data_IF_837351877990
#
_entry.id   IF_837351877990
#
_cell.length_a   1.000
_cell.length_b   1.000
_cell.length_c   1.000
_cell.angle_alpha   90.00
_cell.angle_beta   90.00
_cell.angle_gamma   90.00
#
_symmetry.space_group_name_H-M   'P 1'
#
loop_
_entity.id
_entity.type
_entity.pdbx_description
1 polymer ?
#
# COMPACT_ATOMS: atom_id res chain seq x y z
N UNK A 1 11.32 1.73 18.68
CA UNK A 1 12.80 1.84 18.65
C UNK A 1 13.52 1.93 19.86
N UNK A 2 13.15 1.68 21.24
CA UNK A 2 14.25 1.12 22.09
C UNK A 2 15.27 0.33 21.73
N UNK A 3 14.74 -1.15 21.33
CA UNK A 3 14.93 -2.57 20.74
C UNK A 3 16.12 -2.23 19.51
N UNK A 4 16.11 -1.02 19.11
CA UNK A 4 16.98 -0.98 17.92
C UNK A 4 16.97 -1.05 16.96
N UNK A 5 15.25 -1.14 16.31
CA UNK A 5 14.76 -1.62 15.16
C UNK A 5 15.44 -0.12 13.96
N UNK A 6 15.89 -0.99 13.00
CA UNK A 6 15.25 0.06 12.15
C UNK A 6 14.23 1.35 11.38
N UNK A 7 13.41 -0.12 11.18
CA UNK A 7 12.38 0.13 10.20
C UNK A 7 11.01 -0.57 11.33
N UNK A 8 9.62 0.28 11.54
CA UNK A 8 8.52 -0.14 11.43
C UNK A 8 7.50 -0.33 10.98
N UNK A 9 7.02 -1.31 11.05
CA UNK A 9 6.00 -2.04 9.72
C UNK A 9 4.62 -1.41 10.88
N UNK A 10 3.64 -1.44 9.84
CA UNK A 10 2.48 -1.25 10.07
C UNK A 10 2.37 -0.21 11.06
N UNK A 11 0.64 0.23 10.73
CA UNK A 11 0.09 1.15 12.36
C UNK A 11 -0.05 0.61 13.63
N UNK A 12 0.62 0.03 14.46
CA UNK A 12 0.48 -0.40 15.87
C UNK A 12 -0.86 -0.25 15.99
N UNK A 13 -1.30 -1.52 17.14
CA UNK A 13 -2.70 -1.39 18.09
C UNK A 13 -2.12 -0.43 19.14
N UNK A 14 -1.90 1.05 19.03
CA UNK A 14 -2.39 1.37 20.25
C UNK A 14 -3.86 1.13 20.75
N UNK A 15 -3.61 0.94 22.22
CA UNK A 15 -4.74 0.73 23.21
C UNK A 15 -5.99 1.39 23.20
N UNK A 16 -5.91 2.94 22.23
CA UNK A 16 -6.65 3.78 22.03
C UNK A 16 -6.25 4.19 20.83
N UNK A 17 -7.69 5.35 20.44
CA UNK A 17 -7.74 6.07 18.83
C UNK A 17 -6.06 6.71 18.88
N UNK A 18 -5.77 7.31 19.87
CA UNK A 18 -4.44 8.05 18.85
C UNK A 18 -3.18 7.56 19.88
N UNK A 19 -1.99 7.49 18.79
CA UNK A 19 -0.72 7.72 19.97
C UNK A 19 -0.97 8.75 21.32
N UNK A 20 0.06 7.96 22.05
CA UNK A 20 0.43 9.36 23.14
C UNK A 20 1.78 10.37 22.54
N UNK A 21 1.54 11.26 22.64
CA UNK A 21 2.13 12.39 22.45
C UNK A 21 3.76 11.95 22.39
N UNK A 22 4.47 11.49 23.19
CA UNK A 22 5.63 10.62 23.75
C UNK A 22 6.43 10.04 22.51
N UNK A 23 5.06 9.14 22.63
CA UNK A 23 5.36 7.67 21.24
C UNK A 23 5.65 8.58 19.55
N UNK A 24 4.64 9.59 19.36
CA UNK A 24 5.04 10.41 18.14
C UNK A 24 6.13 11.45 18.23
N UNK A 25 6.15 11.81 18.97
CA UNK A 25 7.62 12.33 19.34
C UNK A 25 8.86 11.74 19.33
N UNK A 26 9.16 10.86 19.78
CA UNK A 26 9.87 9.56 19.69
C UNK A 26 10.06 8.98 18.03
N UNK A 27 9.16 8.32 17.39
CA UNK A 27 8.54 8.63 15.90
C UNK A 27 9.36 9.26 15.06
N UNK A 28 9.06 10.29 15.29
CA UNK A 28 9.22 11.56 14.32
C UNK A 28 10.53 12.30 14.65
N UNK A 29 11.44 11.85 15.98
CA UNK A 29 12.61 12.69 16.18
C UNK A 29 13.62 11.12 15.91
N UNK A 30 13.62 10.23 16.09
CA UNK A 30 13.85 9.46 16.07
C UNK A 30 14.89 9.22 14.38
N UNK A 31 13.93 10.00 13.23
CA UNK A 31 14.53 9.59 11.87
C UNK A 31 14.55 8.07 11.83
N UNK A 32 13.88 7.21 12.09
CA UNK A 32 13.43 5.56 11.87
C UNK A 32 12.23 5.96 11.37
N UNK A 33 12.26 5.05 9.60
CA UNK A 33 10.90 5.40 8.98
C UNK A 33 9.66 4.51 9.55
N UNK A 34 8.87 4.70 9.70
CA UNK A 34 7.37 4.08 9.76
C UNK A 34 6.71 3.57 8.40
N UNK A 35 6.66 2.18 7.95
CA UNK A 35 6.34 1.93 6.99
C UNK A 35 4.87 1.73 7.09
N UNK A 36 3.35 2.51 6.92
CA UNK A 36 2.25 2.55 6.79
C UNK A 36 1.56 1.14 6.01
N UNK A 37 -0.12 0.61 6.11
CA UNK A 37 -0.24 0.08 5.48
C UNK A 37 -2.05 0.36 6.17
N UNK A 38 -2.14 1.90 5.95
CA UNK A 38 -3.45 2.11 6.12
C UNK A 38 -4.42 2.08 5.23
N UNK A 39 -4.70 1.48 4.61
CA UNK A 39 -5.34 0.53 3.06
C UNK A 39 -6.39 -0.76 3.67
N UNK A 40 -5.41 -1.39 4.30
CA UNK A 40 -5.83 -2.69 5.27
C UNK A 40 -6.91 -2.20 6.27
N UNK A 41 -7.02 -1.43 6.84
CA UNK A 41 -8.11 -0.60 7.74
C UNK A 41 -9.27 -0.39 7.29
N UNK A 42 -8.97 0.74 6.26
CA UNK A 42 -9.88 1.98 5.77
C UNK A 42 -10.43 1.26 4.17
N UNK A 43 -10.13 0.19 3.95
CA UNK A 43 -10.99 -0.10 2.61
C UNK A 43 -11.12 -1.71 2.38
N UNK A 44 -9.86 -3.10 2.42
CA UNK A 44 -10.07 -3.83 2.93
C UNK A 44 -10.74 -4.55 4.13
N UNK A 45 -10.81 -3.84 4.79
CA UNK A 45 -11.38 -4.43 6.39
C UNK A 45 -13.36 -4.20 5.87
N UNK A 46 -13.17 -2.72 5.76
CA UNK A 46 -14.60 -2.33 5.31
C UNK A 46 -15.69 -3.11 4.35
N UNK A 47 -14.79 -3.68 3.47
CA UNK A 47 -15.37 -4.30 2.31
C UNK A 47 -15.57 -5.78 2.83
N UNK A 48 -14.41 -6.10 3.56
CA UNK A 48 -14.40 -7.67 4.39
C UNK A 48 -15.94 -7.52 5.27
N UNK A 49 -16.11 -6.81 5.81
CA UNK A 49 -17.40 -6.46 7.00
C UNK A 49 -18.12 -6.73 6.03
N UNK A 50 -18.62 -6.08 4.47
CA UNK A 50 -20.15 -6.16 4.44
C UNK A 50 -19.97 -7.69 3.36
N UNK A 51 -19.25 -8.25 3.62
CA UNK A 51 -19.03 -9.47 2.78
C UNK A 51 -18.24 -9.29 1.30
N UNK A 52 -16.91 -9.94 1.24
CA UNK A 52 -16.49 -9.61 0.63
C UNK A 52 -16.39 -9.39 -0.80
N UNK A 53 -16.73 -8.12 -1.25
CA UNK A 53 -17.10 -7.64 -2.90
C UNK A 53 -15.96 -7.92 -3.77
N UNK A 54 -14.59 -7.67 -3.10
CA UNK A 54 -13.66 -8.28 -4.10
C UNK A 54 -13.66 -9.50 -4.53
N UNK A 55 -14.42 -10.47 -4.09
CA UNK A 55 -14.91 -12.20 -4.46
C UNK A 55 -15.09 -11.54 -5.74
N UNK A 56 -16.31 -10.55 -5.72
CA UNK A 56 -17.72 -10.63 -7.41
C UNK A 56 -16.63 -9.69 -8.04
N UNK A 57 -15.14 -9.34 -7.77
CA UNK A 57 -14.98 -8.22 -8.69
C UNK A 57 -14.31 -9.21 -10.02
N UNK A 58 -15.12 -8.88 -11.42
CA UNK A 58 -14.44 -9.75 -12.51
C UNK A 58 -13.26 -9.71 -13.08
N UNK A 59 -12.29 -8.36 -12.79
CA UNK A 59 -11.10 -8.15 -13.03
C UNK A 59 -10.35 -8.65 -12.26
N UNK A 60 -10.30 -9.03 -11.18
CA UNK A 60 -9.54 -9.69 -10.20
C UNK A 60 -9.34 -11.34 -10.57
N UNK A 61 -10.64 -11.76 -10.50
CA UNK A 61 -11.15 -13.00 -10.70
C UNK A 61 -10.31 -13.41 -12.22
N UNK A 62 -10.48 -12.63 -13.42
CA UNK A 62 -8.82 -12.67 -14.58
C UNK A 62 -7.83 -13.13 -14.56
N UNK A 63 -7.29 -12.64 -13.30
CA UNK A 63 -5.81 -12.55 -12.67
C UNK A 63 -5.63 -14.14 -12.07
N UNK A 64 -6.47 -14.90 -11.35
CA UNK A 64 -6.01 -15.64 -11.13
C UNK A 64 -6.54 -17.03 -11.80
N UNK A 65 -5.99 -18.41 -11.39
CA UNK A 65 -6.54 -19.60 -11.94
C UNK A 65 -7.87 -19.61 -11.56
N UNK A 66 -8.53 -20.17 -12.32
CA UNK A 66 -9.80 -20.34 -12.13
C UNK A 66 -10.43 -21.54 -10.65
N UNK A 67 -9.73 -22.55 -10.15
CA UNK A 67 -9.12 -23.32 -9.02
C UNK A 67 -8.78 -22.44 -7.54
N UNK A 68 -8.05 -21.41 -8.12
CA UNK A 68 -7.30 -20.74 -6.88
C UNK A 68 -8.75 -19.67 -6.79
N UNK A 69 -9.63 -18.95 -7.85
CA UNK A 69 -10.45 -18.23 -7.39
C UNK A 69 -11.48 -19.15 -6.41
N UNK A 70 -12.16 -20.34 -6.75
CA UNK A 70 -12.69 -21.32 -6.64
C UNK A 70 -12.42 -21.37 -4.88
N UNK A 71 -10.76 -21.52 -4.68
CA UNK A 71 -10.98 -22.13 -3.76
C UNK A 71 -11.25 -20.28 -2.41
N UNK A 72 -10.44 -19.44 -3.67
CA UNK A 72 -10.48 -18.53 -2.44
C UNK A 72 -11.76 -17.71 -1.93
N UNK A 73 -13.12 -17.98 -2.78
CA UNK A 73 -14.21 -17.61 -2.68
C UNK A 73 -14.98 -18.92 -1.81
N UNK A 74 -14.10 -20.03 -1.48
CA UNK A 74 -14.54 -20.95 -0.83
C UNK A 74 -14.54 -20.82 0.88
N UNK A 75 -12.91 -20.47 1.13
CA UNK A 75 -12.66 -19.99 2.62
C UNK A 75 -13.25 -18.65 3.08
N UNK A 76 -13.94 -17.50 2.16
CA UNK A 76 -14.41 -17.08 2.97
C UNK A 76 -15.84 -17.21 3.24
N UNK A 77 -16.50 -18.37 2.94
CA UNK A 77 -17.90 -18.56 3.40
C UNK A 77 -18.01 -18.52 4.87
N UNK A 78 -17.13 -18.64 5.67
CA UNK A 78 -17.28 -18.83 7.11
C UNK A 78 -16.90 -17.83 7.76
N UNK A 79 -16.07 -16.53 6.93
CA UNK A 79 -15.02 -15.35 6.92
C UNK A 79 -15.37 -15.08 8.74
N UNK A 80 -16.50 -14.81 9.09
CA UNK A 80 -17.26 -13.82 10.51
C UNK A 80 -16.52 -14.68 11.40
N UNK A 81 -16.45 -16.46 11.39
CA UNK A 81 -15.99 -16.88 12.32
C UNK A 81 -14.11 -17.21 12.11
N UNK A 82 -13.28 -16.15 11.20
CA UNK A 82 -12.35 -16.23 11.38
C UNK A 82 -11.73 -15.11 12.18
N UNK A 83 -10.64 -15.87 13.22
CA UNK A 83 -10.15 -14.76 14.23
C UNK A 83 -9.45 -13.75 13.70
N UNK A 84 -9.33 -13.74 12.42
CA UNK A 84 -8.15 -12.79 11.96
C UNK A 84 -9.25 -11.11 11.75
N UNK A 85 -10.75 -11.36 11.72
CA UNK A 85 -11.53 -10.16 11.71
C UNK A 85 -11.74 -10.01 12.99
N UNK A 86 -11.79 -10.70 14.15
CA UNK A 86 -11.70 -10.30 15.53
C UNK A 86 -11.76 -8.70 15.80
N UNK A 87 -12.50 -7.47 15.90
CA UNK A 87 -12.01 -6.39 16.60
C UNK A 87 -11.49 -5.62 15.17
N UNK A 88 -12.58 -6.36 13.83
CA UNK A 88 -11.96 -5.06 12.73
C UNK A 88 -12.83 -4.40 12.90
N UNK A 89 -13.89 -3.65 13.46
CA UNK A 89 -14.87 -2.37 13.80
C UNK A 89 -13.25 -1.64 14.70
N UNK A 90 -13.13 -1.82 15.31
CA UNK A 90 -12.03 -1.21 16.25
C UNK A 90 -10.70 -0.96 15.44
N UNK A 91 -10.44 -1.58 15.14
CA UNK A 91 -9.28 -1.14 13.84
C UNK A 91 -9.78 -0.03 12.73
N UNK A 92 -11.07 -0.36 12.39
CA UNK A 92 -11.35 0.74 11.29
C UNK A 92 -11.75 2.08 12.00
N UNK A 93 -12.14 2.31 12.77
CA UNK A 93 -12.51 3.65 14.33
C UNK A 93 -11.16 4.08 14.16
N UNK A 94 -10.18 3.12 14.77
CA UNK A 94 -8.70 4.01 15.13
C UNK A 94 -7.93 4.52 14.11
N UNK A 95 -8.03 4.26 13.02
CA UNK A 95 -6.63 3.94 11.77
C UNK A 95 -6.55 5.42 11.65
N UNK A 96 -7.94 6.51 10.98
CA UNK A 96 -7.75 8.35 10.55
C UNK A 96 -7.05 8.94 11.68
N UNK A 97 -7.18 9.00 12.81
CA UNK A 97 -6.34 10.23 14.12
C UNK A 97 -5.04 9.03 13.92
N UNK A 98 -4.31 8.00 13.98
CA UNK A 98 -3.37 7.41 14.05
C UNK A 98 -2.30 7.78 12.68
N UNK A 99 -3.02 7.72 11.46
CA UNK A 99 -2.51 8.12 10.22
C UNK A 99 -1.98 9.86 10.68
N UNK A 100 -3.14 10.50 10.86
CA UNK A 100 -2.78 12.08 10.88
C UNK A 100 -2.06 12.72 12.18
N UNK A 101 -1.91 12.07 12.92
CA UNK A 101 -1.12 12.11 13.94
C UNK A 101 0.33 11.83 13.37
N UNK A 102 1.05 11.17 12.65
CA UNK A 102 2.09 10.82 12.11
C UNK A 102 2.25 11.91 11.25
N UNK A 103 1.26 11.66 9.83
CA UNK A 103 1.53 13.29 9.20
C UNK A 103 2.22 14.39 9.74
N UNK A 104 1.24 14.84 10.76
CA UNK A 104 1.45 16.03 11.23
C UNK A 104 2.53 15.91 11.91
N UNK A 105 3.10 15.06 12.91
CA UNK A 105 4.83 15.00 13.09
C UNK A 105 5.80 15.14 12.34
N UNK A 106 5.63 15.17 10.87
CA UNK A 106 6.28 14.93 9.96
C UNK A 106 7.19 13.81 9.76
N UNK A 107 6.77 12.39 10.33
CA UNK A 107 7.05 11.36 10.53
C UNK A 107 7.93 10.78 9.27
N UNK A 108 9.15 10.12 9.37
CA UNK A 108 9.80 9.71 8.47
C UNK A 108 8.90 8.50 7.72
N UNK A 109 7.83 8.43 6.75
CA UNK A 109 6.86 7.29 5.98
C UNK A 109 7.04 7.00 5.10
N UNK A 110 7.79 5.43 4.88
CA UNK A 110 7.44 4.89 3.68
C UNK A 110 5.83 4.13 3.45
N UNK A 111 6.00 3.78 2.47
CA UNK A 111 4.26 3.21 1.94
C UNK A 111 4.42 1.83 1.89
N UNK A 112 3.83 1.02 2.07
CA UNK A 112 3.69 -0.23 1.62
C UNK A 112 2.30 -0.82 2.52
N UNK A 113 2.06 -1.87 1.36
CA UNK A 113 0.78 -2.95 1.18
C UNK A 113 0.57 -3.99 2.44
N UNK A 114 1.35 -4.43 2.69
CA UNK A 114 1.10 -5.83 3.63
C UNK A 114 0.23 -6.73 2.29
N UNK A 115 0.77 -6.83 1.39
CA UNK A 115 -0.26 -7.39 0.16
C UNK A 115 -0.15 -9.17 0.47
N UNK A 116 -0.76 -10.00 0.62
CA UNK A 116 -0.92 -11.53 0.77
C UNK A 116 -1.70 -11.87 2.14
N UNK A 117 -2.38 -10.64 2.68
CA UNK A 117 -2.73 -10.96 3.96
C UNK A 117 -4.48 -11.18 3.12
N UNK A 118 -5.25 -11.45 3.98
CA UNK A 118 -6.53 -11.92 3.68
C UNK A 118 -7.61 -10.98 3.12
N UNK A 119 -7.84 -10.81 1.60
CA UNK A 119 -8.60 -9.98 0.62
C UNK A 119 -7.65 -8.94 0.15
N UNK A 120 -6.14 -8.75 0.95
CA UNK A 120 -5.06 -7.92 0.39
C UNK A 120 -4.53 -8.47 -0.76
N UNK A 121 -4.89 -8.15 -2.25
CA UNK A 121 -3.75 -8.86 -3.28
C UNK A 121 -2.56 -8.17 -3.76
N UNK A 122 -1.52 -8.19 -4.37
CA UNK A 122 -0.96 -7.49 -5.12
C UNK A 122 -0.84 -6.65 -6.26
N UNK A 123 -2.63 -6.92 -6.58
CA UNK A 123 -2.99 -6.34 -7.44
C UNK A 123 -3.27 -4.74 -8.05
N UNK A 124 -3.82 -3.95 -6.73
CA UNK A 124 -3.96 -2.70 -6.53
C UNK A 124 -3.66 -2.20 -5.41
N UNK A 125 -3.17 -2.59 -4.61
CA UNK A 125 -3.26 -2.58 -2.94
C UNK A 125 -2.21 -0.80 -3.09
N UNK A 126 -1.36 -0.88 -3.76
CA UNK A 126 0.06 -0.16 -3.94
C UNK A 126 -0.70 1.03 -3.80
N UNK A 127 -1.58 1.03 -4.96
CA UNK A 127 -2.58 2.86 -5.80
C UNK A 127 -4.05 3.12 -4.41
N UNK A 128 -4.17 1.59 -3.77
CA UNK A 128 -5.40 2.32 -2.97
C UNK A 128 -4.78 2.22 -1.66
N UNK A 129 -3.38 1.87 -0.64
CA UNK A 129 -2.41 2.58 0.05
C UNK A 129 -2.06 4.08 -0.71
N UNK A 130 -2.12 4.46 -1.57
CA UNK A 130 -1.59 5.55 -1.42
C UNK A 130 -2.70 6.83 -1.47
N UNK A 131 -4.09 6.59 -2.09
CA UNK A 131 -5.05 7.04 -1.88
C UNK A 131 -5.61 7.22 -0.70
N UNK A 132 -5.35 6.06 0.44
CA UNK A 132 -5.65 6.67 1.93
C UNK A 132 -5.06 7.35 2.17
N UNK A 133 -3.39 7.07 1.88
CA UNK A 133 -2.65 8.88 2.53
C UNK A 133 -2.86 10.25 1.96
N UNK A 134 -3.14 9.76 1.01
CA UNK A 134 -3.84 11.33 0.23
C UNK A 134 -5.45 11.95 1.12
N UNK A 135 -6.17 10.70 1.28
CA UNK A 135 -7.32 11.31 1.95
C UNK A 135 -7.26 11.73 3.80
N UNK A 136 -6.20 11.23 4.31
CA UNK A 136 -5.85 11.45 5.71
C UNK A 136 -4.82 12.86 5.43
N UNK A 137 -4.47 13.40 4.09
CA UNK A 137 -3.92 14.41 4.48
C UNK A 137 -2.52 15.17 4.01
N UNK A 138 -2.06 13.98 2.53
CA UNK A 138 -0.50 14.22 2.21
C UNK A 138 -1.26 14.53 1.12
N UNK A 139 -0.13 15.10 -0.20
CA UNK A 139 -0.43 15.51 -1.20
C UNK A 139 0.03 14.40 -2.13
N UNK A 140 -0.44 14.46 -3.04
CA UNK A 140 -0.68 13.25 -4.21
C UNK A 140 1.06 13.54 -4.51
N UNK A 141 1.49 14.52 -4.84
CA UNK A 141 3.23 14.52 -4.93
C UNK A 141 3.77 13.90 -3.78
N UNK A 142 3.70 14.34 -2.23
CA UNK A 142 4.16 13.39 -1.16
C UNK A 142 4.22 12.01 -1.30
N UNK A 143 2.77 11.73 -1.55
CA UNK A 143 2.67 10.06 -1.42
C UNK A 143 3.94 9.31 -2.70
N UNK A 144 3.83 10.26 -4.13
CA UNK A 144 4.23 9.54 -4.84
C UNK A 144 6.12 10.06 -4.83
N UNK A 145 6.13 10.68 -4.39
CA UNK A 145 7.49 10.47 -3.64
C UNK A 145 8.09 9.53 -2.26
N UNK A 146 6.98 9.95 -1.88
CA UNK A 146 7.37 8.26 -0.45
C UNK A 146 7.58 7.06 -0.59
N UNK A 147 6.14 6.96 -1.74
CA UNK A 147 6.21 5.09 -2.63
C UNK A 147 7.76 5.27 -3.42
N UNK A 148 8.26 6.09 -3.94
CA UNK A 148 9.13 5.35 -4.59
C UNK A 148 10.91 6.40 -3.85
N UNK A 149 11.14 7.41 -3.90
CA UNK A 149 12.62 7.75 -3.50
C UNK A 149 12.48 7.42 -1.96
N UNK A 150 11.33 7.99 -0.97
CA UNK A 150 11.84 7.43 0.16
C UNK A 150 11.90 5.63 0.53
N UNK A 151 11.05 5.38 0.26
CA UNK A 151 11.30 3.59 0.25
C UNK A 151 12.15 3.32 -0.52
N UNK A 152 12.68 4.17 -1.41
CA UNK A 152 14.38 3.38 -2.26
C UNK A 152 15.33 3.51 -1.17
N UNK A 153 15.21 4.31 0.00
CA UNK A 153 16.25 5.02 0.69
C UNK A 153 15.68 4.53 1.87
N UNK A 154 14.83 3.90 2.18
CA UNK A 154 14.15 2.83 3.44
C UNK A 154 14.58 1.72 3.25
N UNK A 155 14.82 1.14 1.65
CA UNK A 155 15.43 -0.28 1.12
C UNK A 155 16.99 -0.15 0.97
N UNK A 156 17.63 0.72 1.45
CA UNK A 156 18.93 1.10 1.21
C UNK A 156 19.27 0.76 -0.34
N UNK A 157 18.54 1.69 -0.92
CA UNK A 157 18.70 0.95 -2.75
C UNK A 157 18.92 2.63 -3.45
N UNK A 158 20.42 3.31 -2.77
CA UNK A 158 20.66 4.55 -3.52
C UNK A 158 20.26 4.75 -5.18
N UNK A 159 20.42 3.25 -5.54
CA UNK A 159 20.13 3.62 -7.26
C UNK A 159 18.84 3.30 -7.80
N UNK A 160 17.91 3.59 -6.93
CA UNK A 160 16.32 3.33 -7.21
C UNK A 160 15.73 4.90 -6.76
N UNK A 161 14.46 5.16 -7.16
CA UNK A 161 13.34 5.82 -6.36
C UNK A 161 13.47 7.12 -7.19
N UNK A 162 14.25 7.48 -8.22
CA UNK A 162 14.28 8.69 -8.82
C UNK A 162 14.86 8.59 -10.56
N UNK A 163 14.33 9.63 -10.97
CA UNK A 163 14.84 9.29 -12.49
C UNK A 163 16.23 10.45 -12.30
N UNK A 164 16.83 9.68 -12.66
CA UNK A 164 18.14 10.64 -12.58
C UNK A 164 19.39 9.32 -13.29
N UNK A 165 20.59 10.51 -14.06
CA UNK A 165 21.42 9.53 -15.28
C UNK A 165 22.20 8.54 -14.16
N UNK A 166 22.71 7.36 -13.87
CA UNK A 166 23.17 6.47 -13.62
C UNK A 166 22.39 5.62 -12.68
N UNK A 167 21.26 5.93 -12.43
CA UNK A 167 20.06 5.24 -11.76
C UNK A 167 19.43 4.19 -12.50
N UNK A 168 19.09 2.65 -12.24
CA UNK A 168 18.44 1.86 -12.68
C UNK A 168 16.96 2.32 -13.31
N UNK A 169 16.89 2.11 -14.49
CA UNK A 169 15.91 2.56 -15.20
C UNK A 169 14.61 1.29 -14.83
N UNK A 170 14.03 1.68 -13.72
CA UNK A 170 12.57 1.22 -12.95
C UNK A 170 11.43 2.41 -13.11
N UNK A 171 10.88 2.77 -14.13
CA UNK A 171 9.98 3.26 -14.41
C UNK A 171 8.39 3.02 -15.35
N UNK A 172 7.55 3.31 -14.59
CA UNK A 172 6.51 3.47 -15.14
C UNK A 172 5.74 4.76 -16.13
N UNK A 173 4.92 4.78 -17.25
CA UNK A 173 4.57 5.44 -17.77
C UNK A 173 3.09 5.30 -17.61
N UNK A 174 2.31 6.06 -17.09
CA UNK A 174 0.96 6.14 -16.86
C UNK A 174 0.11 7.75 -17.61
N UNK A 175 -1.04 7.23 -18.17
CA UNK A 175 -2.17 8.12 -19.08
C UNK A 175 -2.17 9.53 -18.08
N UNK A 176 -2.26 10.92 -18.66
CA UNK A 176 -2.59 11.85 -17.77
C UNK A 176 -1.35 12.35 -16.49
N UNK A 177 -2.16 13.52 -15.54
CA UNK A 177 -1.26 13.56 -14.65
C UNK A 177 -1.72 12.69 -13.58
N UNK A 178 -0.98 11.98 -12.64
CA UNK A 178 -1.50 11.43 -11.33
C UNK A 178 -1.02 12.30 -10.72
N UNK A 179 -0.15 13.35 -10.92
CA UNK A 179 0.19 14.08 -9.49
C UNK A 179 -0.66 15.46 -8.66
N UNK A 180 -1.47 16.01 -10.04
CA UNK A 180 -2.19 16.91 -9.80
C UNK A 180 -3.78 16.91 -9.72
N UNK A 181 -3.80 15.64 -10.77
CA UNK A 181 -5.71 15.11 -10.72
C UNK A 181 -6.06 14.16 -9.93
N UNK A 182 -5.52 12.82 -9.89
CA UNK A 182 -5.82 11.92 -9.46
C UNK A 182 -4.91 10.40 -9.60
N UNK A 183 -4.80 9.65 -8.46
CA UNK A 183 -4.26 8.79 -8.74
C UNK A 183 -4.36 7.28 -9.18
N UNK A 184 -6.14 7.80 -9.59
CA UNK A 184 -6.37 6.84 -10.08
C UNK A 184 -5.89 6.01 -11.62
N UNK A 185 -5.26 7.24 -12.67
CA UNK A 185 -4.36 6.98 -14.14
C UNK A 185 -3.06 5.99 -13.16
N UNK A 186 -2.89 5.35 -12.16
CA UNK A 186 -1.86 4.48 -12.17
C UNK A 186 -2.47 2.87 -11.44
N UNK A 187 -3.80 3.08 -12.15
CA UNK A 187 -4.40 1.79 -12.70
C UNK A 187 -4.64 1.50 -13.64
N UNK A 188 -4.03 2.39 -14.22
CA UNK A 188 -3.65 1.97 -16.04
C UNK A 188 -2.61 2.55 -16.49
N UNK A 189 -1.43 1.83 -16.03
CA UNK A 189 -0.31 2.16 -16.94
C UNK A 189 -0.54 1.46 -17.87
N UNK A 190 0.62 1.96 -18.81
CA UNK A 190 0.70 1.84 -19.94
C UNK A 190 2.08 1.29 -20.25
N UNK A 191 2.85 1.69 -19.64
CA UNK A 191 4.10 1.24 -20.07
C UNK A 191 5.13 0.17 -18.74
N UNK A 192 6.07 -0.41 -18.75
CA UNK A 192 6.63 -0.57 -17.21
C UNK A 192 7.88 -0.96 -17.80
N UNK A 193 8.93 -0.39 -17.30
CA UNK A 193 10.49 -0.49 -18.00
C UNK A 193 10.84 -1.26 -16.47
N UNK A 194 11.58 -2.10 -16.31
CA UNK A 194 12.16 -2.84 -15.18
C UNK A 194 13.78 -3.08 -15.66
N UNK A 195 14.56 -2.12 -14.87
CA UNK A 195 16.47 -2.29 -15.05
C UNK A 195 16.65 -2.09 -16.80
N UNK A 196 16.03 -0.96 -17.23
CA UNK A 196 16.18 -0.90 -18.25
C UNK A 196 15.19 -1.97 -19.37
N UNK A 197 14.66 -2.86 -19.46
CA UNK A 197 13.82 -3.71 -19.99
C UNK A 197 12.22 -3.33 -19.81
N UNK A 198 11.80 -3.61 -21.11
CA UNK A 198 10.49 -3.36 -20.98
C UNK A 198 9.31 -4.53 -21.00
N UNK A 199 8.81 -4.50 -19.91
CA UNK A 199 7.62 -5.42 -19.51
C UNK A 199 6.06 -5.34 -20.14
N UNK A 200 5.97 -3.90 -20.03
CA UNK A 200 4.63 -3.85 -20.93
C UNK A 200 5.10 -2.63 -21.78
N UNK A 201 4.23 -2.46 -23.08
CA UNK A 201 3.91 -1.09 -23.81
C UNK A 201 2.31 -0.90 -24.13
N UNK A 202 2.08 0.26 -24.15
CA UNK A 202 0.96 0.85 -24.89
C UNK A 202 -0.42 -0.38 -23.75
N UNK A 203 -0.16 -0.68 -23.05
CA UNK A 203 -0.95 -1.41 -21.97
C UNK A 203 -0.66 -3.24 -22.11
N UNK A 204 -0.04 -3.55 -23.36
CA UNK A 204 -0.05 -4.94 -23.53
C UNK A 204 1.41 -5.66 -23.01
N UNK A 205 1.13 -6.82 -22.18
CA UNK A 205 2.93 -7.44 -22.04
C UNK A 205 3.51 -8.08 -23.37
N UNK A 206 4.90 -7.46 -22.39
CA UNK A 206 6.29 -7.55 -23.87
C UNK A 206 7.16 -8.78 -23.83
N UNK A 207 6.90 -9.18 -22.15
CA UNK A 207 7.24 -10.44 -22.06
C UNK A 207 6.01 -11.73 -21.97
N UNK A 208 6.59 -12.92 -22.45
CA UNK A 208 5.29 -13.98 -21.91
C UNK A 208 6.10 -14.21 -20.54
N UNK A 209 5.00 -14.47 -19.73
CA UNK A 209 4.75 -15.04 -18.06
C UNK A 209 5.17 -16.32 -18.79
N UNK A 210 6.07 -17.07 -17.74
CA UNK A 210 5.92 -18.17 -17.38
C UNK A 210 4.65 -18.97 -17.27
N UNK A 211 4.54 -20.35 -17.93
CA UNK A 211 3.64 -20.80 -17.94
C UNK A 211 2.89 -21.54 -16.28
#
# INVERSE_FOLDING_TARGET
YDAGVDVLQHMGSAGGPTYSADLVRTISESNRPIVLTAAHRSWIFPDTVQFPGRLQDPVLKGLFPTDIWAAMQDSFKEWPAESYFAGINRQIKFRSPQVKQLIESNALMGVGTDSGTPMNFNTDGLVREMKVLVDEGLSPLEVIADTTRVNARIMGKPDLGTIEPGKLADIIVVPGDPVYHNLNNLFSVQTVVKNGIVYKSQGKPMVRMPE
#
